data_IF_596600616247
#
_entry.id   IF_596600616247
#
_cell.length_a   1.000
_cell.length_b   1.000
_cell.length_c   1.000
_cell.angle_alpha   90.00
_cell.angle_beta   90.00
_cell.angle_gamma   90.00
#
_symmetry.space_group_name_H-M   'P 1'
#
loop_
_entity.id
_entity.type
_entity.pdbx_description
1 polymer ?
#
# COMPACT_ATOMS: atom_id res chain seq x y z
N UNK A 1 15.84 18.68 -7.84
CA UNK A 1 14.72 18.12 -7.02
C UNK A 1 15.28 17.85 -5.57
N UNK A 2 16.44 16.96 -5.41
CA UNK A 2 16.50 15.78 -4.76
C UNK A 2 17.35 16.86 -3.30
N UNK A 3 17.76 17.94 -3.75
CA UNK A 3 18.43 18.98 -2.16
C UNK A 3 17.54 18.97 -1.81
N UNK A 4 16.06 19.72 -2.15
CA UNK A 4 14.88 19.75 -1.54
C UNK A 4 14.09 18.60 -1.07
N UNK A 5 14.28 17.40 -1.22
CA UNK A 5 13.62 15.84 -0.49
C UNK A 5 14.48 15.88 0.58
N UNK A 6 15.53 15.98 0.36
CA UNK A 6 16.70 15.13 1.51
C UNK A 6 16.72 16.27 2.34
N UNK A 7 16.27 17.49 2.19
CA UNK A 7 16.30 18.59 3.14
C UNK A 7 14.94 18.22 3.43
N UNK A 8 13.92 18.34 3.53
CA UNK A 8 12.89 18.03 4.29
C UNK A 8 12.94 16.41 4.53
N UNK A 9 13.17 15.85 4.15
CA UNK A 9 13.39 14.36 5.17
C UNK A 9 14.67 14.50 6.53
N UNK A 10 15.10 15.44 6.53
CA UNK A 10 16.52 16.02 7.36
C UNK A 10 15.52 17.18 8.21
N UNK A 11 14.27 17.64 8.14
CA UNK A 11 14.01 18.47 9.00
C UNK A 11 13.48 17.43 9.95
N UNK A 12 13.38 18.34 11.15
CA UNK A 12 12.63 18.04 12.86
C UNK A 12 11.23 17.39 12.60
N UNK A 13 11.18 16.48 13.10
CA UNK A 13 9.81 16.31 13.07
C UNK A 13 8.56 16.70 14.19
N UNK A 14 7.29 17.21 14.10
CA UNK A 14 6.27 17.74 14.95
C UNK A 14 6.30 16.72 15.83
N UNK A 15 6.24 17.54 17.34
CA UNK A 15 5.89 16.56 18.40
C UNK A 15 4.90 15.23 17.78
N UNK A 16 4.78 14.13 18.32
CA UNK A 16 4.05 13.40 18.59
C UNK A 16 4.09 12.63 17.04
N UNK A 17 5.39 13.10 16.37
CA UNK A 17 5.39 11.88 14.83
C UNK A 17 7.01 11.86 14.71
N UNK A 18 7.16 10.67 14.02
CA UNK A 18 8.07 10.00 14.22
C UNK A 18 9.31 10.83 12.58
N UNK A 19 8.93 11.03 11.90
CA UNK A 19 9.74 11.35 10.74
C UNK A 19 8.82 12.59 9.75
N UNK A 20 9.37 13.58 9.23
CA UNK A 20 9.17 14.19 7.87
C UNK A 20 8.64 13.23 6.52
N UNK A 21 7.40 13.19 5.91
CA UNK A 21 7.34 12.23 5.01
C UNK A 21 7.35 13.16 3.91
N UNK A 22 7.60 13.04 2.65
CA UNK A 22 7.26 13.60 1.01
C UNK A 22 5.94 12.90 0.46
N UNK A 23 5.54 13.60 -0.63
CA UNK A 23 4.32 12.86 -1.19
C UNK A 23 4.78 11.90 -1.71
N UNK A 24 4.39 10.53 -2.01
CA UNK A 24 4.74 9.59 -2.06
C UNK A 24 5.37 8.45 -1.68
N UNK A 25 6.02 8.95 -0.35
CA UNK A 25 6.98 8.00 0.75
C UNK A 25 6.09 6.61 0.95
N UNK A 26 4.66 6.95 1.49
CA UNK A 26 4.34 6.13 2.36
C UNK A 26 3.55 5.08 1.10
N UNK A 27 3.49 5.52 0.20
CA UNK A 27 2.30 4.56 -1.33
C UNK A 27 4.30 3.69 -1.35
N UNK A 28 5.00 4.25 -1.20
CA UNK A 28 6.52 3.09 -1.88
C UNK A 28 6.93 2.37 -0.88
N UNK A 29 6.53 3.06 0.83
CA UNK A 29 6.74 2.11 1.77
C UNK A 29 5.78 1.04 1.98
N UNK A 30 4.65 1.18 1.67
CA UNK A 30 3.34 0.15 1.28
C UNK A 30 3.49 -0.66 0.57
N UNK A 31 4.16 -0.11 -0.80
CA UNK A 31 4.71 -0.97 -1.76
C UNK A 31 5.47 -2.21 -1.86
N UNK A 32 6.40 -1.62 -0.89
CA UNK A 32 7.78 -2.43 -0.78
C UNK A 32 7.55 -3.44 0.21
N UNK A 33 6.42 -2.97 1.08
CA UNK A 33 5.71 -4.18 1.98
C UNK A 33 5.08 -5.11 1.87
N UNK A 34 4.25 -4.56 0.79
CA UNK A 34 2.61 -5.45 -0.03
C UNK A 34 3.33 -6.13 -1.00
N UNK A 35 4.90 -5.43 -1.66
CA UNK A 35 5.14 -6.86 -2.19
C UNK A 35 5.61 -8.23 -1.84
N UNK A 36 6.16 -8.45 -0.69
CA UNK A 36 6.79 -9.01 0.09
C UNK A 36 5.52 -10.03 1.01
N UNK A 37 4.83 -9.24 1.46
CA UNK A 37 3.71 -9.73 2.37
C UNK A 37 2.82 -9.99 1.87
N UNK A 38 2.45 -9.65 0.79
CA UNK A 38 0.86 -9.32 0.00
C UNK A 38 -0.29 -8.41 0.32
N UNK A 39 -1.31 -8.58 0.04
CA UNK A 39 -2.41 -8.14 0.49
C UNK A 39 -3.39 -8.68 0.99
N UNK A 40 -3.72 -8.18 1.72
CA UNK A 40 -5.28 -8.79 2.60
C UNK A 40 -6.34 -7.75 2.01
N UNK A 41 -7.38 -8.46 1.04
CA UNK A 41 -8.27 -7.95 0.69
C UNK A 41 -9.80 -8.41 2.10
N UNK A 42 -10.14 -7.19 2.01
CA UNK A 42 -11.45 -7.21 2.72
C UNK A 42 -13.16 -8.10 2.82
N UNK A 43 -13.22 -8.92 3.34
CA UNK A 43 -14.40 -10.13 2.79
C UNK A 43 -15.81 -9.65 1.82
N UNK A 44 -16.16 -8.23 2.22
CA UNK A 44 -17.05 -7.94 0.75
C UNK A 44 -16.52 -7.64 -0.45
N UNK A 45 -15.13 -7.43 -0.40
CA UNK A 45 -14.10 -7.62 -1.58
C UNK A 45 -13.89 -8.45 -2.84
N UNK A 46 -13.77 -9.43 -1.71
CA UNK A 46 -12.89 -11.15 -2.33
C UNK A 46 -14.56 -11.67 -2.75
N UNK A 47 -15.52 -11.24 -2.35
CA UNK A 47 -16.98 -11.95 -2.37
C UNK A 47 -17.38 -11.54 -3.98
N UNK A 48 -17.19 -10.33 -4.31
CA UNK A 48 -17.39 -9.27 -5.50
C UNK A 48 -16.54 -9.96 -6.63
N UNK A 49 -15.39 -10.60 -5.90
CA UNK A 49 -14.11 -10.91 -6.99
C UNK A 49 -14.67 -12.24 -7.02
N UNK A 50 -15.21 -13.28 -6.49
CA UNK A 50 -15.73 -14.13 -6.63
C UNK A 50 -16.78 -14.35 -7.77
N UNK A 51 -17.55 -13.43 -7.35
CA UNK A 51 -18.86 -13.52 -8.56
C UNK A 51 -18.63 -13.18 -9.79
N UNK A 52 -17.79 -11.76 -10.16
CA UNK A 52 -17.23 -11.50 -11.62
C UNK A 52 -15.94 -12.81 -11.78
N UNK A 53 -15.29 -14.02 -11.05
CA UNK A 53 -14.87 -14.81 -11.71
C UNK A 53 -15.66 -16.28 -12.30
N UNK A 54 -16.83 -16.19 -11.39
CA UNK A 54 -17.57 -17.07 -11.81
C UNK A 54 -18.46 -16.79 -13.31
N UNK A 55 -18.98 -15.70 -12.97
CA UNK A 55 -19.34 -14.91 -14.61
C UNK A 55 -18.35 -15.05 -15.83
N UNK A 56 -16.89 -15.06 -15.48
CA UNK A 56 -16.18 -14.87 -16.23
C UNK A 56 -15.51 -16.16 -16.99
N UNK A 57 -15.93 -17.69 -15.85
CA UNK A 57 -15.79 -18.80 -16.26
C UNK A 57 -14.03 -18.93 -15.78
N UNK A 58 -13.50 -18.14 -14.69
CA UNK A 58 -12.36 -18.40 -14.24
C UNK A 58 -12.25 -18.65 -12.88
N UNK A 59 -11.40 -19.46 -12.22
CA UNK A 59 -10.84 -19.93 -11.04
C UNK A 59 -10.31 -18.66 -10.48
N UNK A 60 -10.97 -18.32 -9.39
CA UNK A 60 -10.72 -17.62 -8.14
C UNK A 60 -10.33 -18.31 -6.58
N UNK A 61 -9.33 -18.26 -6.28
CA UNK A 61 -8.59 -18.76 -5.01
C UNK A 61 -8.32 -17.85 -4.40
N UNK A 62 -8.73 -16.81 -3.38
CA UNK A 62 -7.97 -16.50 -2.72
C UNK A 62 -7.44 -17.07 -1.23
N UNK A 63 -5.98 -16.66 -0.94
CA UNK A 63 -4.96 -17.62 -0.36
C UNK A 63 -4.43 -16.42 1.22
N UNK A 64 -4.79 -14.93 0.97
CA UNK A 64 -4.65 -14.19 2.30
C UNK A 64 -5.53 -13.59 3.61
#
# INVERSE_FOLDING_TARGET
MDKWIETFRAAKPAKGHDRVLIPGDIERGNEERISKEGIHVIEPVQREMKEIAEELGIEFNYQG
#
